data_IF_390747131331
#
_entry.id   IF_390747131331
#
_cell.length_a   1.000
_cell.length_b   1.000
_cell.length_c   1.000
_cell.angle_alpha   90.00
_cell.angle_beta   90.00
_cell.angle_gamma   90.00
#
_symmetry.space_group_name_H-M   'P 1'
#
loop_
_entity.id
_entity.type
_entity.pdbx_description
1 polymer ?
#
# COMPACT_ATOMS: atom_id res chain seq x y z
N UNK A 1 -4.76 -44.48 -43.88
CA UNK A 1 -5.62 -43.70 -43.62
C UNK A 1 -6.28 -44.28 -42.49
N UNK A 2 -6.71 -42.45 -41.76
CA UNK A 2 -7.45 -42.17 -40.75
C UNK A 2 -7.75 -43.35 -39.44
N UNK A 3 -6.54 -43.18 -38.44
CA UNK A 3 -6.91 -43.84 -37.11
C UNK A 3 -6.23 -42.38 -36.10
N UNK A 4 -4.95 -41.81 -36.54
CA UNK A 4 -4.17 -41.53 -35.06
C UNK A 4 -4.76 -39.90 -34.97
N UNK A 5 -5.41 -39.02 -36.07
CA UNK A 5 -6.00 -38.05 -35.90
C UNK A 5 -6.83 -37.41 -35.25
N UNK A 6 -7.61 -38.72 -34.08
CA UNK A 6 -8.84 -37.94 -33.24
C UNK A 6 -8.16 -38.26 -31.75
N UNK A 7 -6.64 -37.92 -31.22
CA UNK A 7 -6.74 -37.70 -29.90
C UNK A 7 -6.15 -36.61 -29.78
N UNK A 8 -5.68 -35.53 -30.23
CA UNK A 8 -5.81 -33.73 -30.05
C UNK A 8 -6.81 -33.25 -29.82
N UNK A 9 -7.58 -33.80 -29.79
CA UNK A 9 -8.67 -33.05 -29.45
C UNK A 9 -9.70 -33.22 -28.06
N UNK A 10 -9.77 -33.34 -27.04
CA UNK A 10 -10.09 -32.66 -25.76
C UNK A 10 -8.87 -31.29 -24.93
N UNK A 11 -7.96 -31.63 -25.24
CA UNK A 11 -6.68 -30.87 -24.12
C UNK A 11 -7.24 -29.30 -24.30
N UNK A 12 -7.34 -28.76 -25.92
CA UNK A 12 -7.39 -27.36 -26.03
C UNK A 12 -8.71 -26.90 -25.40
N UNK A 13 -10.39 -27.78 -24.80
CA UNK A 13 -11.22 -27.44 -24.04
C UNK A 13 -11.36 -27.27 -22.47
N UNK A 14 -10.07 -28.04 -22.19
CA UNK A 14 -9.70 -27.54 -20.40
C UNK A 14 -8.92 -26.52 -20.43
N UNK A 15 -7.84 -26.28 -21.20
CA UNK A 15 -7.40 -25.27 -21.07
C UNK A 15 -8.21 -23.73 -21.16
N UNK A 16 -9.00 -23.70 -21.88
CA UNK A 16 -9.17 -22.53 -21.51
C UNK A 16 -10.37 -21.97 -20.46
N UNK A 17 -11.04 -22.90 -20.04
CA UNK A 17 -11.49 -22.70 -18.92
C UNK A 17 -11.00 -22.24 -17.92
N UNK A 18 -9.60 -22.65 -17.87
CA UNK A 18 -8.76 -22.01 -16.18
C UNK A 18 -8.74 -20.41 -16.63
N UNK A 19 -8.28 -20.40 -17.59
CA UNK A 19 -8.09 -18.48 -17.48
C UNK A 19 -9.08 -17.82 -17.39
N UNK A 20 -10.35 -18.44 -17.34
CA UNK A 20 -11.73 -17.28 -17.14
C UNK A 20 -11.82 -17.28 -15.41
N UNK A 21 -11.37 -18.11 -14.75
CA UNK A 21 -11.31 -17.99 -13.22
C UNK A 21 -10.04 -17.16 -12.37
N UNK A 22 -9.45 -16.78 -13.21
CA UNK A 22 -7.93 -15.99 -13.05
C UNK A 22 -8.17 -14.40 -12.57
N UNK A 23 -9.60 -13.77 -13.46
CA UNK A 23 -10.12 -12.73 -13.22
C UNK A 23 -11.21 -12.82 -12.62
N UNK A 24 -11.16 -13.30 -10.85
CA UNK A 24 -11.86 -12.83 -9.91
C UNK A 24 -11.54 -12.08 -9.40
N UNK A 25 -11.76 -10.34 -9.62
CA UNK A 25 -12.20 -9.65 -9.24
C UNK A 25 -12.73 -9.86 -7.47
N UNK A 26 -11.59 -9.93 -6.85
CA UNK A 26 -11.79 -9.69 -5.62
C UNK A 26 -11.66 -8.43 -5.07
N UNK A 27 -12.68 -7.63 -5.65
CA UNK A 27 -12.41 -6.42 -4.92
C UNK A 27 -12.77 -6.50 -3.56
N UNK A 28 -12.21 -5.99 -3.13
CA UNK A 28 -12.20 -5.70 -1.15
C UNK A 28 -13.83 -4.74 -1.47
N UNK A 29 -14.57 -5.36 -0.46
CA UNK A 29 -16.07 -3.87 -0.88
C UNK A 29 -15.20 -2.81 0.36
N UNK A 30 -15.55 -1.60 -0.48
CA UNK A 30 -14.76 -0.27 0.21
C UNK A 30 -15.63 -0.61 1.80
N UNK A 31 -14.71 -0.58 2.53
CA UNK A 31 -15.12 -0.96 3.77
C UNK A 31 -15.49 0.69 4.44
N UNK A 32 -16.81 1.02 4.73
CA UNK A 32 -17.21 1.94 5.39
C UNK A 32 -16.75 2.38 6.29
N UNK A 33 -15.36 3.52 5.97
CA UNK A 33 -14.30 3.52 6.90
C UNK A 33 -15.18 4.76 7.90
N UNK A 34 -15.52 4.82 9.25
CA UNK A 34 -16.11 5.68 10.02
C UNK A 34 -14.99 6.26 10.53
N UNK A 35 -14.96 7.17 11.08
CA UNK A 35 -13.86 8.12 11.21
C UNK A 35 -14.09 8.04 12.89
N UNK A 36 -13.18 7.08 13.41
CA UNK A 36 -12.87 7.36 14.88
C UNK A 36 -12.74 8.94 16.08
N UNK A 37 -13.49 9.34 16.91
CA UNK A 37 -13.35 10.53 17.23
C UNK A 37 -11.66 10.13 18.14
N UNK A 38 -10.38 10.58 18.15
CA UNK A 38 -9.48 10.86 18.43
C UNK A 38 -9.47 11.72 19.86
N UNK A 39 -9.49 11.43 20.98
CA UNK A 39 -9.93 12.20 21.78
C UNK A 39 -9.16 11.35 23.02
N UNK A 40 -7.88 12.02 23.89
CA UNK A 40 -7.39 13.65 23.25
C UNK A 40 -6.92 13.69 22.24
N UNK A 41 -7.11 14.90 21.49
CA UNK A 41 -6.61 15.29 20.24
C UNK A 41 -5.20 15.86 20.41
N UNK A 42 -3.81 14.85 20.49
CA UNK A 42 -2.78 15.46 20.87
C UNK A 42 -1.99 16.71 19.83
N UNK A 43 -2.96 17.00 18.71
CA UNK A 43 -2.82 18.00 17.25
C UNK A 43 -1.16 17.24 16.59
N UNK A 44 -1.37 18.26 15.56
CA UNK A 44 -0.43 17.85 14.72
C UNK A 44 1.10 18.43 15.44
N UNK A 45 2.29 17.83 15.10
CA UNK A 45 3.85 18.17 15.53
C UNK A 45 4.36 18.77 14.51
N UNK A 46 4.76 20.01 14.30
CA UNK A 46 5.14 20.27 13.13
C UNK A 46 6.58 20.48 13.06
N UNK A 47 7.65 19.82 12.57
CA UNK A 47 8.96 19.98 12.39
C UNK A 47 9.48 20.52 11.08
N UNK A 48 10.56 21.29 10.88
CA UNK A 48 10.81 22.25 9.57
C UNK A 48 11.65 23.53 9.57
N UNK A 49 11.51 24.03 8.55
CA UNK A 49 11.22 25.26 8.19
C UNK A 49 9.86 25.63 7.61
N UNK A 50 9.14 26.67 8.25
CA UNK A 50 7.86 27.24 8.16
C UNK A 50 8.04 27.83 6.53
N UNK A 51 8.51 27.76 6.03
CA UNK A 51 8.65 28.54 4.47
C UNK A 51 8.99 27.33 3.40
N UNK A 52 9.30 26.15 4.15
CA UNK A 52 9.68 24.85 3.31
C UNK A 52 8.91 24.61 2.01
N UNK A 53 9.98 24.38 0.67
CA UNK A 53 8.67 24.62 -0.60
C UNK A 53 7.81 23.20 -0.94
N UNK A 54 7.76 21.85 0.38
CA UNK A 54 7.47 20.73 0.26
C UNK A 54 7.09 20.85 1.69
N UNK A 55 5.68 20.20 2.11
CA UNK A 55 5.24 19.70 3.42
C UNK A 55 4.55 18.17 2.94
N UNK A 56 5.40 17.52 4.06
CA UNK A 56 5.21 15.71 4.28
C UNK A 56 4.19 15.85 5.63
N UNK A 57 3.07 14.88 5.56
CA UNK A 57 2.62 14.53 7.02
C UNK A 57 2.48 13.04 7.00
N UNK A 58 3.28 12.72 8.06
CA UNK A 58 3.15 11.22 8.61
C UNK A 58 2.08 11.30 9.65
N UNK A 59 1.28 10.11 9.03
CA UNK A 59 0.03 9.53 9.63
C UNK A 59 0.50 8.21 10.57
N UNK A 60 1.22 8.88 12.06
CA UNK A 60 1.50 7.75 12.89
C UNK A 60 0.09 7.63 13.71
N UNK A 61 0.91 6.09 14.43
CA UNK A 61 -0.11 5.85 15.95
C UNK A 61 1.28 5.48 16.75
N UNK A 62 0.53 6.00 18.00
CA UNK A 62 1.43 5.81 19.21
C UNK A 62 1.67 4.19 19.52
N UNK A 63 0.96 3.07 19.16
CA UNK A 63 0.82 1.87 19.11
C UNK A 63 1.50 1.09 17.84
N UNK A 64 1.92 1.95 17.01
CA UNK A 64 2.73 1.13 15.55
C UNK A 64 3.89 1.17 15.81
N UNK A 65 4.65 -0.70 15.72
CA UNK A 65 5.95 -0.53 15.73
C UNK A 65 6.75 0.09 14.48
N UNK A 66 5.95 -0.22 13.29
CA UNK A 66 6.60 0.18 12.05
C UNK A 66 6.94 1.72 12.33
N UNK A 67 5.90 2.75 13.28
CA UNK A 67 6.34 4.18 13.04
C UNK A 67 7.61 4.57 14.25
N UNK A 68 7.67 3.44 15.03
CA UNK A 68 8.51 3.82 15.95
C UNK A 68 10.26 3.51 15.48
N UNK A 69 10.13 2.36 14.37
CA UNK A 69 10.99 1.93 14.29
C UNK A 69 11.38 3.47 12.58
N UNK A 70 10.99 3.85 12.09
CA UNK A 70 10.96 5.53 11.41
C UNK A 70 11.37 6.33 12.14
N UNK A 71 10.60 6.41 13.35
CA UNK A 71 11.23 7.51 13.94
C UNK A 71 12.74 7.58 14.52
N UNK A 72 13.14 5.94 14.75
CA UNK A 72 14.59 5.57 14.96
C UNK A 72 15.47 5.93 14.10
N UNK A 73 15.03 5.49 12.85
CA UNK A 73 15.91 5.43 12.05
C UNK A 73 15.75 5.98 10.81
N UNK A 74 15.08 6.33 10.15
CA UNK A 74 14.66 6.88 9.19
C UNK A 74 14.34 8.38 9.22
N UNK A 75 13.39 9.01 10.18
CA UNK A 75 13.71 10.44 10.64
C UNK A 75 14.48 11.14 10.66
N UNK A 76 16.18 10.47 11.17
CA UNK A 76 16.97 11.45 12.03
C UNK A 76 17.60 11.02 9.93
N UNK A 77 17.53 10.54 9.52
CA UNK A 77 18.09 10.90 7.83
C UNK A 77 17.26 11.69 6.98
N UNK A 78 16.23 11.72 6.93
CA UNK A 78 15.02 12.57 6.18
C UNK A 78 15.32 14.43 6.86
N UNK A 79 15.33 14.19 8.05
CA UNK A 79 15.63 15.19 8.93
C UNK A 79 16.77 16.32 8.72
N UNK A 80 18.14 15.62 8.51
CA UNK A 80 19.44 15.93 8.30
C UNK A 80 19.77 16.59 6.78
N UNK A 81 18.69 15.69 5.60
CA UNK A 81 18.55 15.54 4.16
C UNK A 81 17.89 16.86 4.35
N UNK A 82 17.10 16.99 4.25
CA UNK A 82 15.74 18.06 3.93
C UNK A 82 15.22 18.99 5.07
N UNK A 83 14.83 18.66 5.75
CA UNK A 83 14.18 19.27 7.39
C UNK A 83 15.16 20.42 7.74
N UNK A 84 16.68 20.18 8.18
CA UNK A 84 17.70 20.90 8.62
C UNK A 84 17.98 21.76 7.49
N UNK A 85 17.60 21.27 5.84
CA UNK A 85 18.30 22.13 5.02
C UNK A 85 17.75 22.97 4.22
N UNK A 86 16.08 22.86 4.92
CA UNK A 86 15.03 23.82 4.21
C UNK A 86 14.80 23.33 3.33
N UNK A 87 15.09 21.81 2.46
CA UNK A 87 14.68 21.92 1.40
C UNK A 87 12.83 20.97 1.01
#
# INVERSE_FOLDING_TARGET
>A
MFAIRRFVTPVLAGALALTAAACSDNTPAAGAFTPVEVNPVLGDVPIGQENAPVTMIEYAALTCSHCRDFWKWELPKLKSTYLDTGK
#
